data_IF_314983706993
#
_entry.id   IF_314983706993
#
_cell.length_a   1.000
_cell.length_b   1.000
_cell.length_c   1.000
_cell.angle_alpha   90.00
_cell.angle_beta   90.00
_cell.angle_gamma   90.00
#
_symmetry.space_group_name_H-M   'P 1'
#
loop_
_entity.id
_entity.type
_entity.pdbx_description
1 polymer ?
#
# COMPACT_ATOMS: atom_id res chain seq x y z
N UNK A 1 -9.84 -47.60 4.56
CA UNK A 1 -8.95 -46.61 5.84
C UNK A 1 -8.82 -45.44 5.95
N UNK A 2 -7.08 -45.27 5.52
CA UNK A 2 -6.70 -44.32 5.21
C UNK A 2 -7.35 -43.11 4.18
N UNK A 3 -8.09 -43.23 3.44
CA UNK A 3 -8.35 -41.90 2.64
C UNK A 3 -9.42 -40.93 3.19
N UNK A 4 -10.42 -41.58 4.19
CA UNK A 4 -10.73 -40.95 5.00
C UNK A 4 -9.84 -39.50 6.13
N UNK A 5 -8.69 -40.27 6.41
CA UNK A 5 -7.77 -39.67 7.19
C UNK A 5 -7.16 -38.54 6.26
N UNK A 6 -7.02 -38.66 5.21
CA UNK A 6 -6.30 -37.61 4.16
C UNK A 6 -7.44 -36.51 3.91
N UNK A 7 -8.48 -36.23 3.85
CA UNK A 7 -9.50 -35.49 3.80
C UNK A 7 -9.63 -34.75 5.12
N UNK A 8 -9.84 -35.46 6.27
CA UNK A 8 -9.74 -34.71 7.74
C UNK A 8 -8.56 -33.63 8.03
N UNK A 9 -7.42 -34.41 7.26
CA UNK A 9 -5.78 -33.73 7.20
C UNK A 9 -5.71 -32.91 6.48
N UNK A 10 -6.26 -32.99 4.99
CA UNK A 10 -6.50 -31.59 4.42
C UNK A 10 -7.37 -30.48 4.79
N UNK A 11 -8.96 -30.72 5.34
CA UNK A 11 -9.98 -29.74 6.24
C UNK A 11 -9.02 -29.27 7.43
N UNK A 12 -7.76 -29.64 8.17
CA UNK A 12 -7.36 -29.12 9.26
C UNK A 12 -6.42 -27.67 8.52
N UNK A 13 -6.01 -28.45 7.85
CA UNK A 13 -4.96 -27.24 7.04
C UNK A 13 -5.49 -26.04 6.05
N UNK A 14 -6.61 -26.38 6.15
CA UNK A 14 -7.71 -24.86 5.10
C UNK A 14 -8.42 -23.88 5.98
N UNK A 15 -7.86 -24.21 7.75
CA UNK A 15 -8.31 -23.73 8.54
C UNK A 15 -7.53 -22.14 8.94
N UNK A 16 -6.04 -22.17 7.95
CA UNK A 16 -5.33 -21.07 8.54
C UNK A 16 -4.83 -20.14 7.28
N UNK A 17 -5.84 -19.39 6.79
CA UNK A 17 -6.04 -18.32 5.78
C UNK A 17 -6.80 -17.12 6.41
N UNK A 18 -5.87 -16.25 6.61
CA UNK A 18 -6.64 -14.83 7.02
C UNK A 18 -6.28 -13.79 5.91
N UNK A 19 -7.92 -14.12 4.98
CA UNK A 19 -7.95 -12.88 3.85
C UNK A 19 -8.61 -11.42 4.48
N UNK A 20 -8.33 -10.65 4.57
CA UNK A 20 -9.22 -9.96 4.91
C UNK A 20 -9.81 -8.99 3.91
N UNK A 21 -10.88 -9.25 3.65
CA UNK A 21 -12.39 -8.72 3.01
C UNK A 21 -12.91 -7.58 3.58
N UNK A 22 -12.76 -6.44 3.30
CA UNK A 22 -13.49 -5.18 3.82
C UNK A 22 -14.54 -5.14 2.75
N UNK A 23 -15.74 -5.77 3.29
CA UNK A 23 -16.81 -5.49 2.49
C UNK A 23 -18.31 -4.17 3.43
N UNK A 24 -17.73 -2.51 2.44
CA UNK A 24 -18.27 -1.74 3.08
C UNK A 24 -20.01 -2.12 2.19
N UNK A 25 -20.81 -1.67 2.04
CA UNK A 25 -21.91 -1.58 1.56
C UNK A 25 -21.77 -0.72 0.30
N UNK A 26 -20.47 -0.54 0.18
CA UNK A 26 -20.63 0.30 -1.38
C UNK A 26 -20.36 -0.89 -2.58
N UNK A 27 -21.74 -1.17 -3.34
CA UNK A 27 -21.94 -2.24 -4.22
C UNK A 27 -22.09 -1.86 -5.60
N UNK A 28 -21.97 -0.01 -5.48
CA UNK A 28 -21.80 0.80 -6.95
C UNK A 28 -20.21 0.34 -7.66
N UNK A 29 -20.94 -0.97 -8.35
CA UNK A 29 -20.03 -1.15 -9.70
C UNK A 29 -19.96 -0.37 -10.55
N UNK A 30 -19.22 0.63 -10.44
CA UNK A 30 -19.23 1.43 -11.71
C UNK A 30 -18.68 0.68 -13.09
N UNK A 31 -19.66 1.05 -14.19
CA UNK A 31 -19.47 0.68 -15.19
C UNK A 31 -18.14 0.12 -15.98
N UNK A 32 -17.85 -1.31 -16.59
CA UNK A 32 -16.88 -1.29 -16.87
C UNK A 32 -15.75 -0.25 -17.42
N UNK A 33 -14.97 0.35 -17.03
CA UNK A 33 -14.16 1.84 -18.01
C UNK A 33 -12.76 0.79 -18.64
N UNK A 34 -12.38 1.00 -19.45
CA UNK A 34 -11.49 0.41 -19.90
C UNK A 34 -10.18 1.55 -19.44
N UNK A 35 -9.27 1.06 -18.33
CA UNK A 35 -8.48 2.22 -18.42
C UNK A 35 -6.89 1.54 -18.82
N UNK A 36 -6.10 1.84 -19.80
CA UNK A 36 -4.89 1.21 -20.17
C UNK A 36 -3.96 2.15 -18.92
N UNK A 37 -3.41 1.31 -18.45
CA UNK A 37 -2.19 1.27 -17.06
C UNK A 37 -1.16 0.99 -18.04
N UNK A 38 -0.64 2.26 -18.10
CA UNK A 38 1.61 2.08 -18.50
C UNK A 38 1.94 1.81 -17.45
N UNK A 39 2.34 0.75 -17.39
CA UNK A 39 3.68 0.48 -16.72
C UNK A 39 4.80 1.53 -16.65
N UNK A 40 5.01 1.78 -15.99
CA UNK A 40 6.58 3.08 -16.50
C UNK A 40 7.54 2.16 -15.35
N UNK A 41 8.26 1.01 -16.20
CA UNK A 41 9.50 0.65 -15.65
C UNK A 41 10.53 2.03 -15.82
N UNK A 42 10.90 2.30 -14.48
CA UNK A 42 11.78 3.60 -14.32
C UNK A 42 13.19 3.68 -15.65
N UNK A 43 13.13 4.10 -16.96
CA UNK A 43 14.18 4.21 -18.00
C UNK A 43 14.41 6.02 -17.62
N UNK A 44 15.23 6.85 -16.32
CA UNK A 44 15.79 7.58 -16.27
C UNK A 44 15.07 9.08 -16.27
N UNK A 45 13.84 9.00 -15.92
CA UNK A 45 12.55 10.18 -16.11
C UNK A 45 11.98 10.69 -14.39
N UNK A 46 12.38 9.44 -13.48
CA UNK A 46 11.69 10.03 -12.53
C UNK A 46 12.97 10.51 -11.44
N UNK A 47 12.47 11.40 -10.67
CA UNK A 47 13.39 12.07 -9.80
C UNK A 47 13.15 10.66 -8.89
N UNK A 48 14.70 10.46 -8.48
CA UNK A 48 15.05 9.60 -6.93
C UNK A 48 15.22 10.27 -6.04
N UNK A 49 14.48 9.59 -5.28
CA UNK A 49 14.21 10.05 -3.50
C UNK A 49 15.05 8.77 -2.97
N UNK A 50 16.29 8.92 -2.06
CA UNK A 50 17.44 8.46 -1.49
C UNK A 50 16.37 8.82 0.12
N UNK A 51 15.87 7.50 0.28
CA UNK A 51 15.06 7.52 2.02
C UNK A 51 16.05 6.62 2.59
N UNK A 52 16.02 6.61 3.57
CA UNK A 52 16.28 5.68 4.90
C UNK A 52 15.42 4.76 5.32
N UNK A 53 15.32 3.94 5.98
CA UNK A 53 14.66 2.63 6.28
C UNK A 53 13.55 3.64 7.26
N UNK A 54 12.27 3.27 7.30
CA UNK A 54 11.28 3.66 7.86
C UNK A 54 10.56 5.30 8.39
N UNK A 55 11.13 5.80 6.99
CA UNK A 55 10.86 7.34 6.90
C UNK A 55 9.14 7.71 5.36
N UNK A 56 8.55 8.75 5.74
CA UNK A 56 8.59 9.16 4.36
C UNK A 56 8.74 9.95 3.44
N UNK A 57 8.80 10.23 2.55
CA UNK A 57 9.19 11.37 1.68
C UNK A 57 8.92 13.15 2.33
N UNK A 58 9.65 13.91 1.65
CA UNK A 58 9.14 15.10 1.45
C UNK A 58 7.89 15.35 0.59
N UNK A 59 6.88 16.28 0.93
CA UNK A 59 6.15 16.40 0.12
C UNK A 59 6.31 16.54 -1.30
N UNK A 60 5.27 15.55 -2.26
CA UNK A 60 5.82 14.95 -3.18
C UNK A 60 4.09 16.08 -3.97
N UNK A 61 4.71 16.24 -5.17
CA UNK A 61 3.33 16.93 -5.84
C UNK A 61 2.71 15.48 -7.28
N UNK A 62 1.97 15.50 -7.07
CA UNK A 62 0.84 14.33 -7.72
C UNK A 62 0.65 14.80 -9.26
N UNK A 63 0.68 16.54 -9.84
CA UNK A 63 0.74 16.72 -11.13
C UNK A 63 -0.24 17.51 -11.53
N UNK A 64 -1.65 16.74 -10.98
CA UNK A 64 -2.99 16.95 -11.03
C UNK A 64 -3.96 16.57 -9.86
N UNK A 65 -5.07 17.08 -9.69
CA UNK A 65 -6.06 16.82 -8.28
C UNK A 65 -6.57 15.57 -8.37
N UNK A 66 -6.20 14.46 -7.30
CA UNK A 66 -6.55 13.33 -6.80
C UNK A 66 -7.68 13.45 -6.13
N UNK A 67 -8.93 12.94 -6.14
CA UNK A 67 -9.85 12.65 -5.17
C UNK A 67 -9.73 11.64 -4.23
N UNK A 68 -9.49 11.62 -3.36
CA UNK A 68 -9.50 10.27 -2.20
C UNK A 68 -10.45 10.50 -0.94
N UNK A 69 -11.01 9.58 -0.49
CA UNK A 69 -12.02 9.60 0.51
C UNK A 69 -13.00 10.97 0.42
N UNK A 70 -13.22 11.83 -1.24
CA UNK A 70 -14.27 12.77 -0.90
C UNK A 70 -13.55 13.97 -1.11
N UNK A 71 -11.91 13.80 -1.02
CA UNK A 71 -10.91 15.29 -0.60
C UNK A 71 -10.53 14.94 -1.95
N UNK A 72 -10.26 16.65 -2.15
CA UNK A 72 -9.09 17.09 -3.40
C UNK A 72 -7.44 16.81 -2.81
N UNK A 73 -6.45 16.29 -3.15
CA UNK A 73 -5.13 16.23 -3.19
C UNK A 73 -4.57 16.57 -3.79
N UNK A 74 -3.81 17.62 -4.35
CA UNK A 74 -2.23 17.48 -4.98
C UNK A 74 -0.78 17.44 -4.85
N UNK A 75 -1.06 16.86 -3.58
CA UNK A 75 0.57 16.48 -2.93
C UNK A 75 0.09 15.24 -2.43
N UNK A 76 1.17 14.63 -2.02
CA UNK A 76 1.48 13.24 -0.90
C UNK A 76 2.32 12.95 -0.65
N UNK A 77 2.52 12.18 0.42
CA UNK A 77 3.91 11.51 0.81
C UNK A 77 4.15 10.16 0.32
N UNK A 78 5.60 9.83 0.46
CA UNK A 78 5.67 8.31 -0.09
C UNK A 78 6.21 7.37 1.31
N UNK A 79 5.46 6.73 1.66
CA UNK A 79 6.85 5.57 2.41
C UNK A 79 7.40 4.55 2.24
N UNK A 80 8.35 4.86 2.35
CA UNK A 80 9.80 3.51 2.68
C UNK A 80 8.76 1.87 2.70
N UNK A 81 7.89 1.84 3.79
CA UNK A 81 7.53 0.99 3.62
C UNK A 81 5.88 0.46 2.49
N UNK A 82 5.82 0.93 1.73
CA UNK A 82 5.55 0.30 0.56
C UNK A 82 3.51 1.42 0.63
N UNK A 83 3.66 2.27 0.86
CA UNK A 83 2.23 3.16 0.66
C UNK A 83 2.48 4.51 0.65
N UNK A 84 1.24 5.29 0.30
CA UNK A 84 0.96 6.66 0.21
C UNK A 84 0.29 7.04 1.40
N UNK A 85 0.66 8.26 1.74
CA UNK A 85 -0.35 9.13 2.56
C UNK A 85 -0.33 10.86 2.22
N UNK A 86 -2.20 10.59 2.30
CA UNK A 86 -1.89 12.48 2.01
C UNK A 86 -2.09 13.44 3.36
N UNK A 87 -1.49 12.72 4.87
CA UNK A 87 -1.24 13.32 5.90
C UNK A 87 0.32 13.78 5.41
N UNK A 88 0.06 15.23 4.74
CA UNK A 88 1.61 16.25 4.99
C UNK A 88 2.37 15.85 6.50
N UNK A 89 1.52 15.86 7.35
CA UNK A 89 2.42 16.17 8.44
C UNK A 89 2.87 15.38 9.24
N UNK A 90 3.43 14.09 8.18
CA UNK A 90 4.47 13.01 8.51
C UNK A 90 5.43 13.41 7.43
N UNK A 91 5.43 14.35 7.13
CA UNK A 91 6.40 14.78 5.51
C UNK A 91 8.00 14.96 6.45
N UNK A 92 8.75 13.86 6.08
CA UNK A 92 10.23 13.66 6.45
C UNK A 92 10.08 12.85 7.91
N UNK A 93 8.85 12.49 8.64
CA UNK A 93 9.14 11.81 9.88
C UNK A 93 9.10 10.16 9.62
N UNK A 94 8.94 9.76 10.67
CA UNK A 94 9.18 8.06 10.57
C UNK A 94 7.40 7.77 9.52
N UNK A 95 7.84 6.41 9.07
CA UNK A 95 6.86 5.73 8.54
C UNK A 95 6.78 4.35 9.44
N UNK A 96 5.66 3.90 10.10
CA UNK A 96 5.53 2.68 10.41
C UNK A 96 5.27 1.57 9.38
N UNK A 97 5.63 0.43 9.97
CA UNK A 97 5.87 -0.67 9.15
C UNK A 97 5.29 -2.37 9.58
N UNK A 98 5.51 -3.18 9.02
CA UNK A 98 4.95 -4.40 9.32
C UNK A 98 5.81 -5.04 8.65
N UNK A 99 6.10 -6.29 9.01
CA UNK A 99 6.94 -7.13 8.67
C UNK A 99 6.13 -8.54 8.39
N UNK A 100 4.90 -8.94 9.23
CA UNK A 100 3.64 -9.88 8.14
C UNK A 100 2.18 -9.67 9.31
N UNK A 101 1.75 -8.11 9.10
CA UNK A 101 0.69 -7.86 10.17
C UNK A 101 0.03 -7.24 8.75
N UNK A 102 -1.98 -7.57 9.24
CA UNK A 102 -2.85 -7.45 8.07
C UNK A 102 -2.74 -5.33 7.95
N UNK A 103 -2.95 -4.86 6.98
CA UNK A 103 -3.16 -3.06 7.22
C UNK A 103 -4.51 -3.12 8.34
N UNK A 104 -3.77 -1.70 8.80
CA UNK A 104 -4.54 -1.75 10.05
C UNK A 104 -6.02 -1.30 9.96
N UNK A 105 -6.76 -1.24 10.72
CA UNK A 105 -7.74 -1.06 11.16
C UNK A 105 -8.00 0.77 10.91
N UNK A 106 -9.36 1.60 10.94
CA UNK A 106 -9.57 2.98 11.51
C UNK A 106 -9.12 3.18 12.60
N UNK A 107 -8.19 4.46 12.77
CA UNK A 107 -7.95 4.62 14.03
C UNK A 107 -6.40 4.17 14.63
N UNK A 108 -5.62 3.30 13.54
CA UNK A 108 -4.82 3.36 13.86
C UNK A 108 -3.87 3.77 12.17
N UNK A 109 -2.35 3.95 12.77
CA UNK A 109 -1.28 4.81 11.89
C UNK A 109 -1.06 3.27 10.91
N UNK A 110 -0.99 3.48 9.59
CA UNK A 110 -1.12 5.10 8.74
C UNK A 110 -2.07 4.78 8.22
N UNK A 111 -3.52 6.12 8.43
CA UNK A 111 -4.37 6.58 7.96
C UNK A 111 -4.30 7.70 6.74
N UNK A 112 -5.35 7.97 6.32
CA UNK A 112 -5.74 8.85 5.13
C UNK A 112 -4.52 7.99 3.96
N UNK A 113 -4.63 7.04 3.52
CA UNK A 113 -3.64 6.09 3.19
C UNK A 113 -3.68 5.15 1.80
N UNK A 114 -2.98 4.86 0.89
CA UNK A 114 -3.24 3.85 0.32
C UNK A 114 -2.02 3.10 0.15
N UNK A 115 -2.57 2.14 0.74
CA UNK A 115 -1.53 1.08 1.28
C UNK A 115 -0.89 -0.33 -0.01
N UNK A 116 0.15 0.11 -0.61
CA UNK A 116 0.45 -1.37 -1.69
C UNK A 116 0.64 -1.92 -1.04
N UNK A 117 1.84 -2.39 -1.00
CA UNK A 117 2.75 -3.59 -0.71
C UNK A 117 2.70 -3.77 1.14
N UNK A 118 2.58 -2.57 1.71
CA UNK A 118 2.43 -2.38 3.19
C UNK A 118 3.20 -3.17 4.30
N UNK A 119 4.63 -3.18 3.85
CA UNK A 119 5.66 -4.05 4.27
C UNK A 119 6.78 -3.43 4.84
N UNK A 120 7.38 -4.13 5.79
CA UNK A 120 9.16 -3.49 6.44
C UNK A 120 9.97 -3.59 4.94
N UNK A 121 10.26 -2.16 4.26
CA UNK A 121 11.52 -2.26 3.23
C UNK A 121 12.00 -1.06 3.69
N UNK A 122 13.24 -1.47 3.37
CA UNK A 122 14.54 -0.53 3.91
C UNK A 122 15.06 -0.33 2.39
N UNK A 123 14.87 0.78 2.02
CA UNK A 123 15.91 1.79 0.83
C UNK A 123 17.56 1.80 1.55
N UNK A 124 17.31 1.86 2.61
CA UNK A 124 19.24 2.67 3.20
C UNK A 124 20.42 1.07 2.63
N UNK A 125 19.61 -0.35 2.75
CA UNK A 125 20.62 -1.18 2.56
C UNK A 125 20.20 -1.63 1.19
N UNK A 126 19.50 -0.92 0.11
CA UNK A 126 19.29 -1.35 -1.17
C UNK A 126 18.13 -1.01 -1.84
N UNK A 127 18.16 -0.30 -3.04
CA UNK A 127 17.07 -0.44 -3.94
C UNK A 127 16.98 1.41 -3.56
N UNK A 128 16.41 2.30 -4.90
CA UNK A 128 15.84 3.69 -4.58
C UNK A 128 14.44 3.56 -5.27
N UNK A 129 13.68 4.88 -4.43
CA UNK A 129 11.96 5.10 -4.60
C UNK A 129 12.61 6.15 -6.13
N UNK A 130 11.33 5.87 -6.54
CA UNK A 130 11.64 7.08 -7.68
C UNK A 130 10.23 7.41 -7.82
N UNK A 131 10.23 8.64 -8.05
CA UNK A 131 9.13 9.90 -8.02
C UNK A 131 8.91 10.29 -9.62
N UNK A 132 8.00 10.49 -9.92
CA UNK A 132 7.91 11.26 -11.43
C UNK A 132 6.83 10.55 -12.62
#
# INVERSE_FOLDING_TARGET
>A
MMKRFIYLLIFLFSISASAQIILTQDTTVCGLQTLQLHAFSGGSNGNSLFLTDDTHSPIVNIGFPFTFYGNTYTQLLISTNGYLTFDLTNAGLYSPWTNNLPIPNPGAIPENAIMGVWHDIDPGVGGVIYEG
#
